data_IF_730737644589
#
_entry.id   IF_730737644589
#
_cell.length_a   1.000
_cell.length_b   1.000
_cell.length_c   1.000
_cell.angle_alpha   90.00
_cell.angle_beta   90.00
_cell.angle_gamma   90.00
#
_symmetry.space_group_name_H-M   'P 1'
#
loop_
_entity.id
_entity.type
_entity.pdbx_description
1 polymer ?
#
# COMPACT_ATOMS: atom_id res chain seq x y z
N UNK A 1 17.19 -19.55 -1.18
CA UNK A 1 16.23 -18.92 -1.63
C UNK A 1 15.86 -17.73 -2.71
N UNK A 2 15.19 -17.99 -3.71
CA UNK A 2 15.24 -16.51 -5.14
C UNK A 2 14.99 -15.55 -4.10
N UNK A 3 16.07 -14.45 -5.14
CA UNK A 3 15.44 -12.82 -4.63
C UNK A 3 14.01 -12.61 -5.04
N UNK A 4 12.85 -13.66 -5.76
CA UNK A 4 11.89 -13.22 -6.14
C UNK A 4 10.77 -13.60 -4.71
N UNK A 5 11.33 -14.99 -4.02
CA UNK A 5 10.55 -15.49 -2.83
C UNK A 5 10.27 -14.34 -2.18
N UNK A 6 11.82 -14.06 -1.65
CA UNK A 6 12.34 -13.58 -0.75
C UNK A 6 11.17 -11.78 -1.07
N UNK A 7 11.25 -11.15 -2.34
CA UNK A 7 10.50 -10.05 -1.92
C UNK A 7 8.57 -10.51 -1.70
N UNK A 8 8.33 -11.95 -2.13
CA UNK A 8 6.90 -11.92 -1.93
C UNK A 8 6.64 -12.30 -0.87
N UNK A 9 7.63 -13.00 0.04
CA UNK A 9 7.32 -12.91 1.73
C UNK A 9 7.42 -12.07 2.14
N UNK A 10 8.59 -10.70 1.69
CA UNK A 10 8.57 -9.44 2.68
C UNK A 10 7.33 -8.64 2.38
N UNK A 11 6.94 -8.53 1.43
CA UNK A 11 5.77 -8.08 0.32
C UNK A 11 4.45 -8.76 1.57
N UNK A 12 4.12 -9.99 1.74
CA UNK A 12 2.82 -10.42 2.11
C UNK A 12 3.47 -9.96 4.15
N UNK A 13 4.89 -10.10 4.48
CA UNK A 13 4.72 -9.36 6.05
C UNK A 13 4.55 -7.78 5.85
N UNK A 14 4.74 -6.76 4.95
CA UNK A 14 4.07 -5.52 5.07
C UNK A 14 2.67 -5.25 5.00
N UNK A 15 2.15 -6.36 4.03
CA UNK A 15 0.52 -6.47 4.15
C UNK A 15 -0.36 -6.40 5.47
N UNK A 16 0.74 -7.73 6.11
CA UNK A 16 0.03 -7.82 7.89
C UNK A 16 0.52 -7.35 8.37
N UNK A 17 1.65 -6.26 8.23
CA UNK A 17 1.97 -4.83 9.41
C UNK A 17 0.79 -4.02 8.69
N UNK A 18 0.63 -3.99 7.62
CA UNK A 18 -0.61 -2.70 7.40
C UNK A 18 -1.96 -3.04 7.96
N UNK A 19 -2.55 -4.31 7.74
CA UNK A 19 -3.64 -5.04 8.40
C UNK A 19 -4.06 -4.75 9.83
N UNK A 20 -3.00 -5.29 10.35
CA UNK A 20 -2.70 -4.92 11.79
C UNK A 20 -3.28 -3.86 12.28
N UNK A 21 -2.42 -2.53 11.76
CA UNK A 21 -2.30 -0.92 12.11
C UNK A 21 -3.85 -0.30 11.67
N UNK A 22 -4.44 -0.74 10.86
CA UNK A 22 -6.23 0.08 10.90
C UNK A 22 -6.76 0.07 11.96
N UNK A 23 -6.71 -1.25 12.79
CA UNK A 23 -7.10 -0.23 14.60
C UNK A 23 -6.74 0.44 15.18
N UNK A 24 -5.31 0.14 15.05
CA UNK A 24 -4.01 1.46 15.77
C UNK A 24 -4.66 3.00 15.30
N UNK A 25 -4.61 2.76 14.65
CA UNK A 25 -4.66 4.24 13.33
C UNK A 25 -6.03 4.86 13.65
N UNK A 26 -7.45 3.88 13.76
CA UNK A 26 -8.68 4.23 13.90
C UNK A 26 -8.55 4.62 15.36
N UNK A 27 -8.18 4.29 15.92
CA UNK A 27 -8.02 4.41 17.59
C UNK A 27 -7.39 5.70 17.83
N UNK A 28 -6.41 5.86 17.12
CA UNK A 28 -5.40 7.01 17.55
C UNK A 28 -5.91 8.41 17.21
N UNK A 29 -6.65 8.31 16.14
CA UNK A 29 -7.66 9.40 15.54
C UNK A 29 -8.76 9.66 16.45
N UNK A 30 -9.27 9.53 17.24
CA UNK A 30 -9.89 10.02 18.34
C UNK A 30 -9.04 11.06 18.92
N UNK A 31 -8.19 11.18 19.06
CA UNK A 31 -7.27 11.88 19.69
C UNK A 31 -6.07 13.25 19.04
N UNK A 32 -6.21 12.99 17.73
CA UNK A 32 -5.43 13.84 16.62
C UNK A 32 -6.25 13.35 15.34
N UNK A 33 -5.65 14.82 14.28
CA UNK A 33 -6.40 15.32 13.43
C UNK A 33 -5.82 14.00 11.97
N UNK A 34 -6.78 13.80 11.64
CA UNK A 34 -5.85 12.95 10.15
C UNK A 34 -4.76 13.48 9.59
N UNK A 35 -4.78 14.17 8.88
CA UNK A 35 -3.74 15.00 8.30
C UNK A 35 -2.50 15.19 9.19
N UNK A 36 -2.74 16.00 10.43
CA UNK A 36 -1.71 15.49 11.37
C UNK A 36 -1.05 14.37 11.50
N UNK A 37 -1.81 13.39 12.02
CA UNK A 37 -1.67 12.21 12.04
C UNK A 37 -0.96 11.57 11.39
N UNK A 38 -0.85 11.62 9.90
CA UNK A 38 -0.29 11.54 8.58
C UNK A 38 1.13 12.28 8.23
N UNK A 39 1.16 13.56 8.93
CA UNK A 39 2.12 14.53 8.50
C UNK A 39 3.70 14.01 9.43
N UNK A 40 2.83 13.80 11.17
CA UNK A 40 3.91 13.47 11.77
C UNK A 40 4.47 11.97 11.78
N UNK A 41 3.50 11.09 11.30
CA UNK A 41 4.49 9.60 10.97
C UNK A 41 4.99 9.26 9.62
N UNK A 42 4.99 10.61 8.54
CA UNK A 42 5.77 10.71 7.42
C UNK A 42 7.03 11.60 7.37
N UNK A 43 6.77 12.50 7.93
CA UNK A 43 8.33 13.07 8.60
C UNK A 43 8.73 12.31 9.66
N UNK A 44 8.49 11.74 10.43
CA UNK A 44 9.60 10.68 11.50
C UNK A 44 9.90 9.53 10.63
N UNK A 45 9.34 9.09 9.30
CA UNK A 45 9.51 8.15 8.53
C UNK A 45 10.69 8.32 7.59
N UNK A 46 10.89 9.46 6.91
CA UNK A 46 11.45 10.00 6.21
C UNK A 46 12.77 10.64 6.54
N UNK A 47 12.59 11.14 7.65
CA UNK A 47 14.36 11.35 8.67
C UNK A 47 14.65 9.79 9.25
N UNK A 48 14.35 8.97 9.33
CA UNK A 48 14.67 7.87 9.44
C UNK A 48 15.49 6.87 8.00
N UNK A 49 14.62 6.95 7.30
CA UNK A 49 14.94 6.91 6.43
C UNK A 49 16.35 7.47 5.26
N UNK A 50 16.39 8.77 5.70
CA UNK A 50 16.90 10.24 5.09
C UNK A 50 18.65 9.35 5.60
N UNK A 51 18.12 9.52 7.46
CA UNK A 51 19.42 8.85 8.22
C UNK A 51 20.33 7.56 7.77
N UNK A 52 19.22 6.99 7.89
CA UNK A 52 19.51 5.39 7.37
C UNK A 52 20.86 4.86 6.13
N UNK A 53 19.76 5.82 4.75
CA UNK A 53 20.71 5.60 3.72
C UNK A 53 21.17 6.72 3.39
N UNK A 54 21.72 7.94 4.09
CA UNK A 54 22.18 8.49 4.23
C UNK A 54 23.97 8.69 3.14
N UNK A 55 24.25 7.68 3.26
CA UNK A 55 25.42 7.58 1.91
C UNK A 55 24.90 6.94 0.90
N UNK A 56 23.59 6.65 0.49
CA UNK A 56 23.15 6.81 -0.58
C UNK A 56 22.65 7.56 -1.45
N UNK A 57 22.32 9.18 -0.72
CA UNK A 57 21.67 10.19 -1.17
C UNK A 57 22.50 11.27 -1.91
N UNK A 58 24.44 11.62 -1.71
CA UNK A 58 25.31 12.48 -1.95
C UNK A 58 24.67 12.56 -3.96
N UNK A 59 24.13 11.31 -4.99
CA UNK A 59 24.50 11.47 -6.28
C UNK A 59 23.31 11.07 -6.72
N UNK A 60 22.27 11.61 -6.34
CA UNK A 60 20.71 11.74 -6.70
C UNK A 60 20.95 12.41 -8.35
N UNK A 61 20.49 11.55 -9.40
CA UNK A 61 20.53 12.11 -10.66
C UNK A 61 19.18 13.33 -10.81
N UNK A 62 18.89 13.88 -11.25
CA UNK A 62 17.63 14.67 -12.35
C UNK A 62 16.62 13.55 -12.42
N UNK A 63 16.96 12.26 -12.98
CA UNK A 63 16.07 11.55 -13.30
C UNK A 63 15.11 10.64 -12.23
N UNK A 64 16.32 10.69 -11.23
CA UNK A 64 15.90 9.71 -9.84
C UNK A 64 15.30 10.44 -9.18
N UNK A 65 15.22 11.84 -9.13
CA UNK A 65 14.40 13.10 -8.02
C UNK A 65 12.84 13.12 -8.76
N UNK A 66 12.97 13.57 -10.03
CA UNK A 66 11.43 12.83 -10.91
C UNK A 66 10.86 11.83 -10.76
N UNK A 67 11.74 10.63 -10.92
CA UNK A 67 11.01 9.52 -10.11
C UNK A 67 10.44 9.79 -8.66
N UNK A 68 11.27 9.75 -7.84
CA UNK A 68 10.84 9.82 -6.23
C UNK A 68 9.91 11.10 -6.28
N UNK A 69 10.05 11.97 -7.15
CA UNK A 69 8.70 13.43 -6.77
C UNK A 69 7.14 12.77 -7.41
N UNK A 70 7.81 11.96 -8.25
CA UNK A 70 6.29 11.45 -9.32
C UNK A 70 5.60 10.14 -8.00
N UNK A 71 6.24 9.31 -7.41
CA UNK A 71 5.89 8.47 -6.34
C UNK A 71 5.41 8.88 -5.16
N UNK A 72 6.24 9.77 -4.75
CA UNK A 72 5.67 10.67 -3.48
C UNK A 72 4.49 11.24 -3.52
N UNK A 73 3.93 11.76 -4.69
CA UNK A 73 2.98 12.80 -5.13
C UNK A 73 2.03 11.74 -5.02
N UNK A 74 1.60 10.59 -5.30
CA UNK A 74 0.61 9.49 -5.31
C UNK A 74 0.88 8.79 -3.81
N UNK A 75 1.96 8.66 -3.48
CA UNK A 75 1.80 8.19 -1.78
C UNK A 75 1.50 9.44 -1.06
N UNK A 76 1.48 10.35 -1.35
CA UNK A 76 0.81 11.62 -0.78
C UNK A 76 -0.48 11.60 -0.37
N UNK A 77 -1.46 11.49 -2.22
CA UNK A 77 -2.61 11.69 -2.31
C UNK A 77 -3.15 10.20 -1.45
N UNK A 78 -2.59 9.23 -1.63
CA UNK A 78 -3.13 7.72 -0.91
C UNK A 78 -3.32 7.80 0.35
N UNK A 79 -2.44 8.55 1.08
CA UNK A 79 -2.37 8.60 2.55
C UNK A 79 -3.55 9.60 2.95
N UNK A 80 -3.56 10.77 2.05
CA UNK A 80 -4.60 11.98 2.86
C UNK A 80 -5.81 11.66 2.12
N UNK A 81 -6.03 10.75 1.23
CA UNK A 81 -7.79 10.26 1.35
C UNK A 81 -7.83 8.87 2.16
N UNK A 82 -6.92 8.23 2.04
CA UNK A 82 -7.23 6.95 3.25
C UNK A 82 -7.56 7.42 4.46
N UNK A 83 -6.14 8.14 5.08
CA UNK A 83 -7.07 8.53 6.54
C UNK A 83 -7.57 9.26 6.97
N UNK A 84 -8.25 10.66 6.29
CA UNK A 84 -9.60 11.03 6.04
C UNK A 84 -10.67 10.87 5.73
N UNK A 85 -10.78 9.66 4.66
CA UNK A 85 -11.68 8.58 4.45
C UNK A 85 -12.17 7.73 5.56
N UNK A 86 -11.40 7.47 6.50
CA UNK A 86 -11.51 6.37 7.43
C UNK A 86 -11.92 7.41 8.26
N UNK A 87 -11.76 8.44 8.86
CA UNK A 87 -12.74 9.39 9.48
C UNK A 87 -14.20 8.71 9.37
N UNK A 88 -14.40 8.96 8.13
CA UNK A 88 -15.90 9.36 7.51
C UNK A 88 -16.71 8.24 7.57
N UNK A 89 -15.71 6.94 7.45
CA UNK A 89 -16.47 5.03 7.10
C UNK A 89 -15.75 4.56 7.89
N UNK A 90 -16.17 2.76 7.85
CA UNK A 90 -15.69 1.89 8.77
C UNK A 90 -13.98 1.33 8.35
N UNK A 91 -13.64 1.18 9.13
CA UNK A 91 -12.24 0.19 8.84
C UNK A 91 -12.57 -0.91 7.44
N UNK A 92 -13.44 -1.67 7.89
CA UNK A 92 -13.56 -2.85 6.96
C UNK A 92 -14.72 -2.19 5.27
N UNK A 93 -14.95 -1.32 5.47
CA UNK A 93 -15.00 -0.49 4.36
C UNK A 93 -14.14 0.12 2.89
N UNK A 94 -13.15 0.70 4.34
CA UNK A 94 -12.34 1.29 3.91
C UNK A 94 -10.94 0.48 2.94
N UNK A 95 -10.69 -0.70 4.17
CA UNK A 95 -10.08 -1.52 3.42
C UNK A 95 -10.61 -2.59 2.24
N UNK A 96 -11.60 -2.77 1.94
CA UNK A 96 -12.12 -2.57 0.95
C UNK A 96 -12.22 -1.73 -0.14
N UNK A 97 -12.21 -0.75 0.17
CA UNK A 97 -11.99 0.19 -1.43
C UNK A 97 -10.32 0.21 -1.72
N UNK A 98 -9.54 0.33 -0.71
CA UNK A 98 -8.13 0.69 -0.45
C UNK A 98 -7.87 -0.37 -1.76
N UNK A 99 -8.63 -2.05 -1.34
CA UNK A 99 -7.91 -2.91 -2.47
C UNK A 99 -8.48 -3.31 -3.49
N UNK A 100 -9.25 -2.40 -4.15
CA UNK A 100 -9.63 -2.22 -5.43
C UNK A 100 -8.34 -2.02 -6.22
N UNK A 101 -7.11 -1.44 -5.53
CA UNK A 101 -6.49 -1.10 -6.64
C UNK A 101 -6.03 -2.85 -6.93
N UNK A 102 -5.52 -3.86 -6.56
CA UNK A 102 -5.87 -5.01 -7.45
C UNK A 102 -6.46 -5.09 -8.42
N UNK A 103 -7.61 -4.32 -8.79
CA UNK A 103 -8.08 -4.14 -10.34
C UNK A 103 -7.39 -3.31 -10.81
N UNK A 104 -7.80 -1.88 -10.35
CA UNK A 104 -7.00 -0.67 -10.97
C UNK A 104 -5.56 -1.05 -11.40
N UNK A 105 -4.82 -1.53 -10.76
CA UNK A 105 -3.07 -1.55 -11.04
C UNK A 105 -3.27 -2.30 -12.99
N UNK A 106 -3.51 -3.64 -12.94
CA UNK A 106 -3.40 -4.09 -14.26
C UNK A 106 -4.85 -3.49 -15.17
N UNK A 107 -6.30 -2.84 -15.09
CA UNK A 107 -6.45 -1.92 -15.65
C UNK A 107 -5.98 -0.86 -16.40
N UNK A 108 -5.31 -0.02 -15.75
CA UNK A 108 -4.28 1.59 -15.57
C UNK A 108 -3.15 1.20 -16.51
N UNK A 109 -2.27 -0.40 -15.98
CA UNK A 109 -1.31 -0.88 -17.13
C UNK A 109 -1.61 -0.95 -18.58
N UNK A 110 -3.17 -1.86 -18.80
CA UNK A 110 -3.71 -2.31 -20.40
C UNK A 110 -4.50 -1.05 -20.91
N UNK A 111 -4.65 -0.43 -20.21
CA UNK A 111 -5.29 1.29 -21.03
C UNK A 111 -3.77 2.49 -21.16
N UNK A 112 -2.94 2.82 -20.32
CA UNK A 112 -2.11 3.72 -20.26
C UNK A 112 -0.65 2.93 -20.69
N UNK A 113 -0.54 1.65 -20.41
CA UNK A 113 0.32 1.13 -21.44
C UNK A 113 0.35 -0.25 -22.69
N UNK A 114 -0.19 -0.07 -22.65
CA UNK A 114 -0.83 -1.54 -23.24
C UNK A 114 -0.15 -3.01 -23.28
N UNK A 115 0.23 -2.80 -21.51
CA UNK A 115 0.14 -3.85 -21.14
C UNK A 115 -0.49 -5.18 -20.44
N UNK A 116 -1.05 -6.01 -21.03
CA UNK A 116 -1.52 -6.93 -20.80
C UNK A 116 -1.24 -8.17 -19.87
N UNK A 117 -1.95 -8.67 -18.66
CA UNK A 117 -1.78 -9.61 -17.92
C UNK A 117 -2.17 -10.87 -18.64
N UNK A 118 -2.00 -11.91 -18.20
CA UNK A 118 -1.50 -13.11 -18.70
C UNK A 118 -3.18 -13.99 -18.17
N UNK A 119 -3.60 -14.79 -18.26
CA UNK A 119 -4.74 -15.31 -18.04
C UNK A 119 -4.82 -15.70 -16.87
N UNK A 120 -3.75 -16.42 -16.29
CA UNK A 120 -4.01 -17.00 -14.72
C UNK A 120 -3.63 -15.38 -14.09
N UNK A 121 -2.88 -14.65 -14.36
CA UNK A 121 -2.77 -13.65 -13.48
C UNK A 121 -3.79 -12.74 -13.60
N UNK A 122 -5.18 -12.51 -14.68
CA UNK A 122 -6.08 -11.92 -14.43
C UNK A 122 -7.74 -12.60 -13.91
N UNK A 123 -7.34 -14.40 -14.21
CA UNK A 123 -8.27 -15.13 -13.08
C UNK A 123 -7.75 -14.74 -11.69
N UNK A 124 -6.40 -14.66 -11.35
CA UNK A 124 -6.21 -14.60 -9.87
C UNK A 124 -6.99 -12.79 -9.50
N UNK A 125 -6.55 -12.21 -9.72
CA UNK A 125 -7.11 -11.07 -9.93
C UNK A 125 -8.60 -11.08 -9.80
N UNK A 126 -9.48 -11.62 -10.60
CA UNK A 126 -10.75 -11.72 -10.47
C UNK A 126 -11.28 -12.53 -9.21
N UNK A 127 -10.64 -13.44 -8.61
CA UNK A 127 -10.52 -14.07 -7.71
C UNK A 127 -10.61 -13.56 -6.70
N UNK A 128 -9.43 -12.62 -6.55
CA UNK A 128 -9.03 -11.48 -5.59
C UNK A 128 -10.35 -10.33 -5.17
N UNK A 129 -10.90 -10.19 -6.44
CA UNK A 129 -11.83 -8.97 -6.50
C UNK A 129 -13.21 -9.92 -5.78
N UNK A 130 -13.50 -11.29 -6.35
CA UNK A 130 -14.80 -11.90 -5.69
C UNK A 130 -14.30 -11.83 -4.30
N UNK A 131 -13.47 -12.26 -3.88
CA UNK A 131 -12.95 -12.55 -2.68
C UNK A 131 -13.08 -11.37 -1.47
N UNK A 132 -12.55 -10.20 -1.86
CA UNK A 132 -12.53 -8.73 -1.45
C UNK A 132 -14.17 -8.41 -1.38
N UNK A 133 -15.30 -8.67 -2.16
CA UNK A 133 -16.66 -8.36 -1.85
C UNK A 133 -17.05 -9.37 -0.48
N UNK A 134 -16.69 -10.77 -0.90
CA UNK A 134 -17.25 -11.90 -0.26
C UNK A 134 -17.13 -11.28 1.34
N UNK A 135 -15.38 -10.79 1.88
CA UNK A 135 -15.08 -10.51 2.79
C UNK A 135 -15.43 -9.44 3.74
N UNK A 136 -15.64 -8.27 2.72
CA UNK A 136 -15.89 -6.77 3.25
C UNK A 136 -17.55 -6.57 3.09
N UNK A 137 -18.43 -7.24 2.39
CA UNK A 137 -19.65 -6.82 2.15
C UNK A 137 -20.54 -7.97 2.94
N UNK A 138 -21.17 -7.09 4.09
CA UNK A 138 -22.50 -7.92 4.43
C UNK A 138 -23.26 -8.49 3.09
N UNK A 139 -23.65 -9.73 4.23
CA UNK A 139 -24.77 -10.79 3.70
C UNK A 139 -26.13 -10.20 2.74
N UNK A 140 -26.70 -8.71 3.38
CA UNK A 140 -27.91 -8.04 3.02
C UNK A 140 -27.54 -7.35 1.63
N UNK A 141 -25.60 -7.21 1.24
CA UNK A 141 -25.91 -6.84 0.06
C UNK A 141 -26.54 -5.50 -0.47
N UNK A 142 -27.23 -5.16 0.32
CA UNK A 142 -28.17 -3.28 0.44
C UNK A 142 -27.56 -2.53 -0.03
N UNK A 143 -26.90 -1.76 1.32
CA UNK A 143 -25.90 -0.75 1.65
C UNK A 143 -24.61 -0.82 0.77
N UNK A 144 -24.14 -1.54 0.34
CA UNK A 144 -23.06 -1.40 -0.95
C UNK A 144 -23.37 -0.51 -2.36
N UNK A 145 -24.54 -1.40 -2.69
CA UNK A 145 -24.61 -1.02 -4.02
C UNK A 145 -25.88 0.46 -4.17
N UNK A 146 -26.93 0.36 -3.11
CA UNK A 146 -27.29 1.58 -2.68
C UNK A 146 -26.34 3.18 -2.77
N UNK A 147 -26.65 3.84 -3.89
CA UNK A 147 -26.23 5.21 -4.07
C UNK A 147 -26.31 5.91 -2.36
N UNK A 148 -27.65 5.82 -1.98
CA UNK A 148 -27.57 6.22 -0.98
C UNK A 148 -26.97 5.71 0.23
N UNK A 149 -25.77 4.95 0.43
CA UNK A 149 -25.17 4.28 1.49
C UNK A 149 -23.98 4.83 0.85
N UNK A 150 -23.34 5.40 0.04
CA UNK A 150 -22.04 6.10 -0.58
C UNK A 150 -22.37 7.17 0.18
N UNK A 151 -20.97 7.65 1.13
CA UNK A 151 -20.72 8.99 2.20
C UNK A 151 -19.55 9.58 1.20
N UNK A 152 -19.13 10.46 1.70
CA UNK A 152 -17.70 11.24 1.54
C UNK A 152 -16.57 10.10 1.80
N UNK A 153 -16.04 9.99 2.70
CA UNK A 153 -15.24 8.83 3.07
C UNK A 153 -15.12 8.22 2.40
N UNK A 154 -15.95 6.99 1.80
CA UNK A 154 -16.30 5.90 0.44
C UNK A 154 -15.28 6.42 -0.72
N UNK A 155 -15.49 8.14 -0.85
CA UNK A 155 -14.91 8.30 -2.27
C UNK A 155 -13.38 9.08 -2.03
N UNK A 156 -13.61 9.02 -1.11
CA UNK A 156 -12.00 9.28 -0.80
C UNK A 156 -11.17 8.14 -0.61
N UNK A 157 -11.70 7.17 0.15
CA UNK A 157 -11.04 6.23 -0.11
C UNK A 157 -10.78 5.02 -1.65
N UNK A 158 -12.12 5.43 -2.42
CA UNK A 158 -11.83 5.23 -3.74
C UNK A 158 -10.66 5.98 -4.39
N UNK A 159 -10.48 7.22 -3.64
CA UNK A 159 -9.49 8.29 -4.33
C UNK A 159 -8.55 7.41 -4.09
N UNK A 160 -7.98 7.02 -2.51
CA UNK A 160 -7.07 6.47 -2.03
C UNK A 160 -5.88 5.33 -3.16
N UNK A 161 -7.81 4.50 -3.33
CA UNK A 161 -7.03 3.33 -4.01
C UNK A 161 -6.78 3.54 -5.75
N UNK A 162 -7.36 4.46 -5.80
CA UNK A 162 -6.39 5.27 -7.47
C UNK A 162 -5.49 6.03 -7.03
N UNK A 163 -4.74 6.43 -6.58
CA UNK A 163 -3.38 6.83 -5.89
C UNK A 163 -2.60 5.80 -5.45
N UNK A 164 -2.66 4.84 -5.05
CA UNK A 164 -1.84 3.90 -4.30
C UNK A 164 -1.80 2.75 -5.43
N UNK A 165 -2.94 2.52 -6.55
CA UNK A 165 -2.22 2.08 -7.84
C UNK A 165 -1.94 2.67 -8.79
N UNK A 166 -1.08 3.86 -8.77
CA UNK A 166 -0.53 4.47 -9.61
C UNK A 166 1.25 4.72 -8.99
N UNK A 167 0.89 5.06 -7.26
CA UNK A 167 2.31 4.84 -6.72
C UNK A 167 2.75 3.63 -7.28
N UNK A 168 1.94 2.06 -6.80
CA UNK A 168 3.11 0.91 -7.50
C UNK A 168 2.92 0.84 -8.85
N UNK A 169 2.88 1.30 -9.87
CA UNK A 169 3.12 1.24 -11.01
C UNK A 169 3.96 2.28 -11.41
N UNK A 170 3.93 3.47 -10.76
CA UNK A 170 5.10 4.32 -10.77
C UNK A 170 6.40 3.88 -10.39
N UNK A 171 6.29 3.43 -8.70
CA UNK A 171 7.21 2.68 -8.08
C UNK A 171 8.24 1.56 -8.99
N UNK A 172 7.26 0.98 -9.18
CA UNK A 172 7.64 -0.74 -9.93
C UNK A 172 8.75 0.06 -11.55
N UNK A 173 7.91 1.17 -12.15
CA UNK A 173 8.76 1.49 -13.04
C UNK A 173 10.48 2.50 -12.77
N UNK A 174 10.26 2.75 -11.55
CA UNK A 174 11.29 3.67 -10.85
C UNK A 174 12.47 2.48 -10.86
N UNK A 175 12.03 1.20 -9.92
CA UNK A 175 12.61 0.34 -9.87
C UNK A 175 13.69 -0.21 -10.88
N UNK A 176 13.07 0.09 -12.30
CA UNK A 176 13.83 -0.57 -13.83
C UNK A 176 15.21 0.08 -13.93
N UNK A 177 15.21 1.29 -13.13
CA UNK A 177 16.22 2.45 -13.99
C UNK A 177 17.07 3.42 -12.49
N UNK A 178 16.47 3.10 -11.02
CA UNK A 178 17.05 3.84 -10.07
C UNK A 178 17.35 2.74 -9.16
N UNK A 179 18.50 3.09 -8.14
CA UNK A 179 18.36 2.23 -7.04
C UNK A 179 17.27 2.92 -5.84
N UNK A 180 16.85 1.37 -5.22
CA UNK A 180 15.63 1.39 -4.46
C UNK A 180 15.72 2.05 -2.94
N UNK A 181 16.68 2.62 -2.72
CA UNK A 181 17.08 3.34 -1.15
C UNK A 181 16.85 4.82 -1.58
N UNK A 182 17.29 5.31 -3.04
CA UNK A 182 16.96 6.76 -3.17
C UNK A 182 15.52 7.05 -3.29
N UNK A 183 14.91 6.55 -4.32
CA UNK A 183 13.49 6.49 -4.67
C UNK A 183 12.64 6.05 -2.86
N UNK A 184 13.28 5.03 -2.08
CA UNK A 184 12.82 5.00 -0.77
C UNK A 184 12.49 6.09 -0.32
N UNK A 185 13.88 6.95 -0.12
CA UNK A 185 13.99 8.41 0.82
C UNK A 185 13.01 9.58 0.47
N UNK A 186 13.59 9.61 -1.44
CA UNK A 186 12.53 10.57 -2.27
C UNK A 186 11.14 10.51 -2.21
N UNK A 187 9.89 9.61 -1.83
CA UNK A 187 9.20 9.24 -1.84
C UNK A 187 8.61 10.12 -0.35
N UNK A 188 9.20 9.47 0.52
CA UNK A 188 9.06 9.52 1.57
C UNK A 188 8.79 11.27 1.97
N UNK A 189 10.31 11.72 1.69
CA UNK A 189 10.16 13.34 1.85
C UNK A 189 9.16 13.78 1.45
N UNK A 190 9.32 13.47 -0.04
CA UNK A 190 8.27 14.43 -0.87
C UNK A 190 6.43 14.17 -0.32
N UNK A 191 6.19 13.19 0.08
CA UNK A 191 4.70 12.87 1.08
C UNK A 191 4.34 13.61 2.29
N UNK A 192 6.46 13.32 2.86
CA UNK A 192 6.13 14.43 4.25
C UNK A 192 6.04 15.88 3.87
N UNK A 193 6.79 16.33 2.78
CA UNK A 193 6.61 17.66 2.80
C UNK A 193 5.17 18.56 1.91
N UNK A 194 4.27 17.92 1.19
CA UNK A 194 3.21 17.54 0.78
C UNK A 194 2.03 17.45 1.79
N UNK A 195 2.13 16.33 2.72
CA UNK A 195 1.30 16.59 4.06
C UNK A 195 1.65 17.78 5.10
N UNK A 196 2.67 17.84 5.25
CA UNK A 196 2.84 19.63 5.77
C UNK A 196 2.43 20.35 5.51
N UNK A 197 2.65 20.69 4.68
CA UNK A 197 1.66 21.56 3.32
C UNK A 197 0.22 22.22 3.24
N UNK A 198 -0.18 20.57 3.46
CA UNK A 198 -1.85 20.38 4.13
C UNK A 198 -2.54 20.74 4.77
N UNK A 199 -1.75 20.31 5.91
CA UNK A 199 -2.34 20.69 7.14
C UNK A 199 -2.38 21.75 7.60
N UNK A 200 -2.09 22.84 7.20
CA UNK A 200 -2.61 24.30 7.87
C UNK A 200 -4.07 25.04 6.54
N UNK A 201 -4.06 24.19 5.19
CA UNK A 201 -5.10 24.67 3.94
C UNK A 201 -5.99 23.87 4.35
N UNK A 202 -6.35 22.27 4.92
CA UNK A 202 -7.21 21.45 4.94
C UNK A 202 -7.78 21.07 6.07
N UNK A 203 -7.26 21.16 7.58
CA UNK A 203 -7.87 21.01 8.35
C UNK A 203 -7.20 21.98 9.51
N UNK A 204 -7.89 22.01 10.61
CA UNK A 204 -7.43 22.78 11.85
C UNK A 204 -7.16 21.85 12.61
N UNK A 205 -5.10 21.59 13.22
CA UNK A 205 -4.17 20.31 13.64
C UNK A 205 -4.90 20.41 15.01
N UNK A 206 -5.30 19.48 15.50
CA UNK A 206 -5.27 19.06 16.43
C UNK A 206 -4.69 17.90 17.07
N UNK A 207 -4.25 17.95 18.63
CA UNK A 207 -3.58 16.39 19.16
C UNK A 207 -4.23 16.44 20.97
N UNK A 208 -4.45 15.66 21.20
CA UNK A 208 -4.44 15.30 22.63
C UNK A 208 -2.68 14.11 23.25
N UNK A 209 -1.95 15.00 23.07
CA UNK A 209 -1.07 14.06 23.50
C UNK A 209 -1.20 12.80 24.51
N UNK A 210 -1.68 11.11 24.23
CA UNK A 210 -1.35 10.07 24.64
C UNK A 210 -0.45 9.07 24.73
N UNK A 211 -0.30 8.53 25.57
CA UNK A 211 0.77 7.08 25.20
C UNK A 211 0.43 6.34 23.79
N UNK A 212 -0.99 6.56 23.32
CA UNK A 212 -1.21 5.69 22.53
C UNK A 212 -1.07 6.64 21.33
N UNK A 213 -1.70 7.86 21.04
CA UNK A 213 -0.92 8.75 19.64
C UNK A 213 0.35 8.44 19.96
N UNK A 214 1.36 8.04 20.66
CA UNK A 214 2.64 8.28 20.11
C UNK A 214 3.20 6.62 20.07
N UNK A 215 2.62 5.96 20.40
CA UNK A 215 2.53 3.95 20.37
C UNK A 215 2.48 4.31 18.62
N UNK A 216 0.85 5.09 18.41
CA UNK A 216 0.98 5.42 16.72
C UNK A 216 1.60 5.56 16.16
N UNK A 217 1.84 6.39 16.15
CA UNK A 217 2.90 7.68 15.24
C UNK A 217 4.16 6.89 15.00
N UNK A 218 5.02 5.99 16.20
CA UNK A 218 6.45 5.42 16.33
C UNK A 218 5.81 4.00 15.49
N UNK A 219 5.17 3.36 15.78
CA UNK A 219 4.62 2.03 14.98
C UNK A 219 4.43 2.22 13.74
N UNK A 220 3.40 3.07 13.54
CA UNK A 220 2.79 3.42 11.64
C UNK A 220 4.20 3.84 10.96
N UNK A 221 5.33 4.88 11.59
CA UNK A 221 6.35 5.76 10.94
C UNK A 221 7.29 4.69 10.84
N UNK A 222 7.29 3.62 11.40
CA UNK A 222 8.91 2.79 11.63
C UNK A 222 8.54 1.49 10.63
N UNK A 223 7.54 0.68 10.85
CA UNK A 223 7.08 -0.72 10.46
C UNK A 223 6.41 -0.37 9.45
N UNK A 224 5.05 0.46 9.55
CA UNK A 224 4.34 0.63 7.97
C UNK A 224 4.65 1.84 6.95
N UNK A 225 5.65 2.80 7.74
CA UNK A 225 5.79 3.28 6.44
C UNK A 225 7.09 3.14 5.96
N UNK A 226 8.37 3.14 6.83
CA UNK A 226 10.07 3.56 6.47
C UNK A 226 10.09 2.03 6.19
N UNK A 227 9.99 1.11 6.87
CA UNK A 227 10.29 -0.32 6.59
C UNK A 227 9.69 -0.97 5.39
N UNK A 228 8.24 -0.54 5.52
CA UNK A 228 7.29 -0.84 4.68
C UNK A 228 7.30 -0.24 2.77
N UNK A 229 7.94 0.56 2.92
CA UNK A 229 8.31 1.47 1.82
C UNK A 229 9.52 0.93 1.06
N UNK A 230 10.16 0.73 2.35
CA UNK A 230 11.57 0.22 1.51
C UNK A 230 12.04 -1.05 1.19
N UNK A 231 11.11 -2.06 1.95
CA UNK A 231 10.38 -2.96 1.07
C UNK A 231 9.73 -3.08 -0.23
N UNK A 232 9.13 -2.42 -0.04
CA UNK A 232 8.09 -2.60 -1.10
C UNK A 232 9.23 -1.93 -2.51
N UNK A 233 10.06 -0.71 -2.38
CA UNK A 233 10.79 -0.45 -3.18
C UNK A 233 11.86 -1.66 -3.68
N UNK A 234 12.39 -1.82 -2.54
CA UNK A 234 12.97 -3.54 -3.07
C UNK A 234 12.39 -4.79 -3.85
N UNK A 235 11.34 -4.77 -3.41
CA UNK A 235 10.55 -6.15 -4.11
C UNK A 235 10.53 -5.52 -5.31
N UNK A 236 9.68 -4.58 -5.46
CA UNK A 236 9.09 -4.11 -7.05
C UNK A 236 10.35 -4.29 -8.41
N UNK A 237 11.92 -4.52 -7.47
CA UNK A 237 13.13 -4.63 -8.54
C UNK A 237 12.80 -6.00 -9.04
N UNK A 238 11.61 -7.13 -8.38
CA UNK A 238 11.82 -8.83 -8.76
C UNK A 238 10.39 -9.14 -9.02
N UNK A 239 9.15 -7.81 -8.05
CA UNK A 239 7.78 -8.48 -8.42
C UNK A 239 7.20 -7.01 -9.33
N UNK A 240 6.50 -7.60 -10.18
CA UNK A 240 5.40 -7.00 -11.24
C UNK A 240 4.28 -5.73 -10.51
N UNK A 241 3.80 -4.96 -11.00
CA UNK A 241 3.25 -4.19 -10.07
C UNK A 241 1.74 -4.97 -10.08
N UNK A 242 1.48 -5.29 -10.94
CA UNK A 242 0.12 -6.66 -10.64
C UNK A 242 0.24 -7.64 -9.45
N UNK A 243 1.12 -7.82 -9.48
CA UNK A 243 1.52 -9.24 -8.43
C UNK A 243 1.76 -8.29 -7.28
N UNK A 244 2.41 -7.48 -7.10
CA UNK A 244 2.14 -6.43 -5.91
C UNK A 244 1.06 -6.03 -5.56
N UNK A 245 0.46 -5.50 -6.43
CA UNK A 245 -1.44 -5.39 -6.05
C UNK A 245 -1.84 -6.43 -5.68
N UNK A 246 -1.92 -7.08 -6.02
CA UNK A 246 -2.23 -8.68 -5.60
C UNK A 246 -1.97 -9.16 -4.68
N UNK A 247 -0.63 -9.23 -4.31
CA UNK A 247 -0.27 -9.29 -2.70
C UNK A 247 -0.84 -8.72 -1.27
N UNK A 248 -0.80 -7.51 -2.30
CA UNK A 248 -1.61 -6.15 -1.39
C UNK A 248 -3.31 -6.39 -0.97
N UNK A 249 -3.67 -7.42 -1.87
CA UNK A 249 -4.96 -7.75 -1.72
C UNK A 249 -5.37 -8.69 -0.41
N UNK A 250 -4.36 -9.19 0.45
CA UNK A 250 -4.21 -10.09 1.35
C UNK A 250 -4.48 -8.78 2.95
N UNK A 251 -4.24 -7.49 2.53
CA UNK A 251 -4.47 -6.37 3.43
C UNK A 251 -5.77 -6.71 4.35
N UNK A 252 -6.91 -6.80 4.02
CA UNK A 252 -8.56 -6.90 4.44
C UNK A 252 -8.40 -8.44 4.93
N UNK A 253 -7.85 -9.00 4.54
CA UNK A 253 -7.38 -10.27 5.20
C UNK A 253 -6.93 -11.08 6.79
N UNK A 254 -5.97 -9.88 6.49
CA UNK A 254 -4.89 -9.15 7.90
C UNK A 254 -5.78 -8.66 8.77
N UNK A 255 -6.63 -7.79 8.08
CA UNK A 255 -7.17 -6.87 9.12
C UNK A 255 -8.64 -7.34 9.45
N UNK A 256 -8.92 -8.03 8.94
CA UNK A 256 -10.03 -9.18 9.70
C UNK A 256 -9.57 -10.40 10.32
N UNK A 257 -8.46 -10.64 10.31
CA UNK A 257 -7.86 -11.87 11.10
C UNK A 257 -7.66 -10.90 12.28
N UNK A 258 -7.60 -9.79 12.75
CA UNK A 258 -6.35 -9.24 13.36
C UNK A 258 -7.85 -8.49 14.86
N UNK A 259 -9.31 -8.47 14.22
CA UNK A 259 -10.05 -7.85 14.47
C UNK A 259 -10.40 -9.20 14.75
N UNK A 260 -10.84 -10.84 14.51
CA UNK A 260 -11.07 -11.75 15.18
C UNK A 260 -9.66 -12.08 16.90
N UNK A 261 -9.06 -11.94 16.62
CA UNK A 261 -7.88 -12.16 17.95
C UNK A 261 -8.41 -11.33 18.47
N UNK A 262 -7.86 -9.61 18.27
CA UNK A 262 -8.09 -8.65 19.30
C UNK A 262 -9.51 -8.29 19.89
N UNK A 263 -10.53 -8.44 19.11
CA UNK A 263 -11.95 -7.81 19.53
C UNK A 263 -12.90 -8.89 19.43
N UNK A 264 -12.38 -10.33 19.11
CA UNK A 264 -13.56 -11.95 19.43
C UNK A 264 -14.07 -11.29 18.70
N UNK A 265 -14.20 -10.67 17.53
CA UNK A 265 -15.62 -10.70 16.06
C UNK A 265 -15.48 -12.15 16.14
N UNK A 266 -17.24 -12.84 15.70
CA UNK A 266 -17.24 -13.94 14.85
C UNK A 266 -16.83 -13.82 13.37
N UNK A 267 -16.33 -15.29 13.14
CA UNK A 267 -15.77 -15.35 11.52
C UNK A 267 -16.98 -15.94 11.39
N UNK A 268 -17.68 -15.28 10.21
CA UNK A 268 -18.65 -15.44 9.50
C UNK A 268 -17.79 -16.56 8.51
N UNK A 269 -19.09 -17.43 7.89
CA UNK A 269 -18.19 -18.34 6.55
C UNK A 269 -17.89 -17.70 5.42
N UNK A 270 -18.75 -16.91 5.66
CA UNK A 270 -18.86 -15.84 3.84
C UNK A 270 -17.53 -14.90 4.15
N UNK A 271 -16.96 -14.59 5.04
CA UNK A 271 -15.61 -13.65 5.09
C UNK A 271 -14.70 -14.80 5.05
N UNK A 272 -14.41 -16.11 5.26
CA UNK A 272 -14.09 -17.22 5.30
C UNK A 272 -13.79 -17.52 4.35
N UNK A 273 -14.73 -17.73 3.40
CA UNK A 273 -14.40 -17.67 1.63
C UNK A 273 -13.81 -17.06 1.10
N UNK A 274 -14.26 -15.44 1.29
CA UNK A 274 -13.48 -14.54 0.41
C UNK A 274 -12.10 -14.73 0.89
N UNK A 275 -11.80 -14.47 1.94
CA UNK A 275 -10.85 -14.68 2.63
C UNK A 275 -9.77 -16.07 1.72
N UNK A 276 -10.01 -17.19 1.73
CA UNK A 276 -9.59 -18.40 0.99
C UNK A 276 -9.77 -17.80 -0.41
N UNK A 277 -10.91 -17.16 -1.06
CA UNK A 277 -10.33 -16.56 -2.63
C UNK A 277 -9.62 -16.10 -2.82
N UNK A 278 -9.05 -15.06 -1.70
CA UNK A 278 -8.34 -13.77 -2.07
C UNK A 278 -6.93 -14.42 -1.99
N UNK A 279 -6.36 -15.08 -1.41
CA UNK A 279 -5.41 -16.46 -0.74
C UNK A 279 -5.30 -17.02 -2.32
N UNK A 280 -6.16 -18.21 -2.20
CA UNK A 280 -6.23 -18.60 -4.09
C UNK A 280 -6.16 -17.79 -4.94
N UNK A 281 -6.36 -16.59 -4.90
CA UNK A 281 -6.02 -15.82 -6.34
C UNK A 281 -4.46 -15.24 -6.07
N UNK A 282 -4.06 -15.07 -5.29
CA UNK A 282 -2.80 -14.66 -5.20
C UNK A 282 -1.91 -15.98 -5.41
N UNK A 283 -2.23 -17.15 -4.98
CA UNK A 283 -1.24 -19.14 -4.89
C UNK A 283 -1.30 -18.56 -6.67
N UNK A 284 -3.08 -18.46 -7.38
CA UNK A 284 -2.98 -19.32 -8.63
C UNK A 284 -1.96 -18.17 -9.64
N UNK A 285 -2.07 -16.74 -9.35
CA UNK A 285 -1.71 -16.05 -10.06
C UNK A 285 0.16 -16.19 -9.60
N UNK A 286 0.82 -16.39 -8.32
CA UNK A 286 2.19 -16.68 -8.24
C UNK A 286 2.43 -17.83 -9.02
N UNK A 287 2.08 -19.06 -8.58
CA UNK A 287 2.69 -20.34 -9.06
C UNK A 287 2.35 -20.64 -10.64
N UNK A 288 1.23 -19.87 -11.27
CA UNK A 288 1.24 -19.85 -12.82
C UNK A 288 1.53 -18.72 -13.62
N UNK A 289 1.19 -17.61 -12.99
CA UNK A 289 1.38 -15.98 -13.64
C UNK A 289 2.71 -16.08 -14.07
N UNK A 290 3.23 -16.31 -12.86
CA UNK A 290 5.09 -15.98 -13.49
C UNK A 290 5.65 -17.09 -13.91
N UNK A 291 5.18 -18.23 -14.21
CA UNK A 291 5.97 -19.16 -15.02
C UNK A 291 5.47 -18.97 -16.70
N UNK A 292 4.36 -18.04 -16.61
CA UNK A 292 4.05 -17.47 -18.17
C UNK A 292 4.53 -16.01 -18.95
N UNK A 293 5.24 -15.58 -17.71
CA UNK A 293 5.84 -13.99 -18.02
C UNK A 293 7.19 -14.21 -18.64
N UNK A 294 7.20 -13.69 -19.93
CA UNK A 294 8.70 -13.53 -20.61
C UNK A 294 9.62 -12.77 -19.29
N UNK A 295 10.75 -13.38 -19.67
CA UNK A 295 11.97 -12.95 -18.40
C UNK A 295 11.88 -10.84 -18.93
N UNK A 296 11.12 -10.58 -20.35
CA UNK A 296 11.33 -9.21 -20.62
C UNK A 296 10.57 -8.27 -19.77
N UNK A 297 9.65 -8.73 -19.07
CA UNK A 297 8.81 -7.50 -18.35
C UNK A 297 9.27 -7.52 -16.54
N UNK A 298 10.45 -8.49 -16.37
CA UNK A 298 11.32 -7.75 -15.09
C UNK A 298 12.84 -7.45 -16.20
N UNK A 299 13.02 -6.28 -16.03
CA UNK A 299 14.28 -5.92 -16.98
C UNK A 299 14.92 -6.12 -15.78
N UNK A 300 16.50 -6.32 -16.38
CA UNK A 300 17.51 -6.84 -15.69
C UNK A 300 17.83 -5.90 -14.50
N UNK A 301 18.30 -6.29 -13.13
CA UNK A 301 18.58 -6.08 -11.85
C UNK A 301 19.72 -4.94 -12.38
N UNK A 302 19.93 -3.60 -11.86
CA UNK A 302 21.26 -2.89 -11.99
C UNK A 302 21.91 -3.87 -11.01
N UNK A 303 23.17 -3.90 -11.59
CA UNK A 303 24.40 -4.44 -10.81
C UNK A 303 24.14 -4.12 -9.71
N UNK A 304 24.52 -5.10 -8.36
CA UNK A 304 24.69 -4.44 -7.09
C UNK A 304 26.25 -3.97 -7.17
N UNK A 305 26.22 -2.76 -6.55
CA UNK A 305 27.44 -2.12 -6.66
C UNK A 305 28.07 -2.52 -5.30
N UNK A 306 29.19 -3.31 -5.84
CA UNK A 306 30.25 -4.42 -4.87
C UNK A 306 30.49 -3.27 -3.90
N UNK A 307 30.29 -4.49 -2.85
CA UNK A 307 30.63 -3.77 -1.00
C UNK A 307 32.29 -2.98 -1.11
N UNK A 308 33.01 -3.64 -1.84
CA UNK A 308 34.23 -3.30 -2.49
C UNK A 308 35.01 -2.11 -2.65
N UNK A 309 33.99 -1.09 -3.54
CA UNK A 309 34.89 0.32 -3.77
C UNK A 309 33.96 1.08 -3.17
N UNK A 310 34.35 0.80 -1.64
CA UNK A 310 34.18 2.16 -0.42
C UNK A 310 35.84 2.31 0.00
#
# INVERSE_FOLDING_TARGET
>A
MSRSLKAHILLVLVTLAWGVTFVVIKDALQDITPLLFNTLRMVLAALCLAAFYARHLPRISRATLRAGLLVGIFLWLGYEFQTTGLVLTTPSKSAFLTGLSVILVPVFLAIGWRRMVNRWTAAGVAAAFAGLYLLTVPADGRRLLSLEGINRGDLLTLGCAVAFAFQIIFLGRAMRAHHYQQVAVLQAVVAAVLMAATVPLAEHPHVVWSGRVLWAIVVTALFCTAAAFTIQAWAQQFTPPTHTALIFSLEPVFAWLTSYVVMGERLGMRAGLGAALILGGVLLSELKGSAAQPATEVGPALPEVSSDEV
#
